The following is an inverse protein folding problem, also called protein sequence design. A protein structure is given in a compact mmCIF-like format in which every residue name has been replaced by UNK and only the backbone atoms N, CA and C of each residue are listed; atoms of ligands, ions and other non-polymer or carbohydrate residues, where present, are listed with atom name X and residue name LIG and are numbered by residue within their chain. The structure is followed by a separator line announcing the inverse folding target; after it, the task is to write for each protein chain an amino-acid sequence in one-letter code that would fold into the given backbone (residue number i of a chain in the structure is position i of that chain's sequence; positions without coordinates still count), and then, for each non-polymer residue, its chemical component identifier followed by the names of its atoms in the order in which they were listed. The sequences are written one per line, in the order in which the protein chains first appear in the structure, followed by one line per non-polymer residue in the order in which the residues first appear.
data_IF_330443538418
#
_entry.id   IF_330443538418
#
_cell.length_a   1.000
_cell.length_b   1.000
_cell.length_c   1.000
_cell.angle_alpha   90.00
_cell.angle_beta   90.00
_cell.angle_gamma   90.00
#
_symmetry.space_group_name_H-M   'P 1'
#
loop_
_entity.id
_entity.type
_entity.pdbx_description
1 polymer ?
#
# COMPACT_ATOMS: atom_id res chain seq x y z
N UNK A 1 -8.13 -23.27 -10.70
CA UNK A 1 -7.04 -23.47 -9.19
C UNK A 1 -6.72 -22.12 -8.74
N UNK A 2 -6.75 -20.90 -9.11
CA UNK A 2 -6.84 -20.15 -8.12
C UNK A 2 -8.17 -19.57 -7.21
N UNK A 3 -8.88 -19.57 -7.91
CA UNK A 3 -10.35 -19.89 -7.36
C UNK A 3 -10.80 -20.38 -6.72
N UNK A 4 -10.67 -22.08 -5.99
CA UNK A 4 -10.64 -22.63 -6.13
C UNK A 4 -10.01 -22.81 -4.71
N UNK A 5 -8.80 -22.15 -4.54
CA UNK A 5 -7.66 -22.45 -3.80
C UNK A 5 -8.23 -21.29 -2.80
N UNK A 6 -8.84 -19.79 -3.13
CA UNK A 6 -8.91 -19.36 -2.62
C UNK A 6 -10.37 -18.78 -1.66
N UNK A 7 -11.03 -19.71 -2.19
CA UNK A 7 -12.54 -20.06 -1.68
C UNK A 7 -12.29 -21.18 -1.01
N UNK A 8 -11.56 -22.15 -1.09
CA UNK A 8 -11.20 -22.99 0.64
C UNK A 8 -10.56 -22.30 2.01
N UNK A 9 -9.74 -21.51 1.04
CA UNK A 9 -8.60 -20.77 2.10
C UNK A 9 -9.85 -19.82 2.81
N UNK A 10 -10.51 -18.85 2.34
CA UNK A 10 -11.87 -17.99 2.85
C UNK A 10 -13.10 -18.98 3.53
N UNK A 11 -13.76 -20.11 3.05
CA UNK A 11 -14.46 -20.96 3.49
C UNK A 11 -13.49 -21.30 5.24
N UNK A 12 -12.49 -22.00 5.19
CA UNK A 12 -11.54 -21.93 6.46
C UNK A 12 -11.70 -21.07 7.51
N UNK A 13 -11.48 -19.89 6.55
CA UNK A 13 -11.32 -18.47 7.52
C UNK A 13 -12.23 -17.99 8.50
N UNK A 14 -13.68 -18.44 7.72
CA UNK A 14 -14.87 -18.03 7.98
C UNK A 14 -15.66 -19.11 9.63
N UNK A 15 -14.93 -20.19 9.84
CA UNK A 15 -14.75 -21.30 10.70
C UNK A 15 -15.05 -20.50 11.77
N UNK A 16 -13.49 -19.70 12.22
CA UNK A 16 -13.57 -19.29 13.61
C UNK A 16 -14.66 -18.50 14.29
N UNK A 17 -15.28 -17.87 13.35
CA UNK A 17 -16.63 -17.16 13.36
C UNK A 17 -16.57 -15.40 13.93
N UNK A 18 -14.80 -15.04 13.42
CA UNK A 18 -14.77 -14.14 13.71
C UNK A 18 -14.37 -12.91 12.96
N UNK A 19 -15.82 -13.04 11.64
CA UNK A 19 -16.12 -11.99 11.09
C UNK A 19 -15.12 -10.39 10.89
N UNK A 20 -15.86 -10.13 11.96
CA UNK A 20 -15.27 -8.72 12.60
C UNK A 20 -14.08 -8.14 12.25
N UNK A 21 -13.19 -8.90 12.66
CA UNK A 21 -11.90 -9.20 12.63
C UNK A 21 -11.03 -9.02 11.37
N UNK A 22 -11.84 -10.16 10.40
CA UNK A 22 -11.27 -10.30 8.85
C UNK A 22 -11.49 -8.90 8.39
N UNK A 23 -12.98 -8.63 8.63
CA UNK A 23 -13.19 -7.40 7.86
C UNK A 23 -12.61 -6.12 8.38
N UNK A 24 -12.01 -5.71 9.52
CA UNK A 24 -11.38 -4.73 10.07
C UNK A 24 -9.77 -5.03 9.64
N UNK A 25 -9.49 -5.92 9.75
CA UNK A 25 -8.07 -6.49 8.75
C UNK A 25 -7.89 -5.90 7.39
N UNK A 26 -9.05 -6.57 6.65
CA UNK A 26 -9.29 -5.69 5.20
C UNK A 26 -9.25 -4.94 4.80
N UNK A 27 -10.16 -4.08 5.53
CA UNK A 27 -10.17 -2.81 5.70
C UNK A 27 -8.52 -1.86 6.22
N UNK A 28 -8.32 -2.23 6.96
CA UNK A 28 -6.86 -2.14 7.15
C UNK A 28 -5.75 -1.91 6.17
N UNK A 29 -5.88 -3.10 5.04
CA UNK A 29 -4.88 -3.03 4.41
C UNK A 29 -5.09 -2.47 2.91
N UNK A 30 -7.14 -2.51 2.58
CA UNK A 30 -7.31 -1.48 1.91
C UNK A 30 -7.21 0.05 2.03
N UNK A 31 -7.27 0.31 3.41
CA UNK A 31 -7.40 1.86 3.80
C UNK A 31 -5.50 2.52 3.64
N UNK A 32 -4.74 1.64 3.96
CA UNK A 32 -3.35 2.06 3.84
C UNK A 32 -3.02 2.34 2.67
N UNK A 33 -3.56 1.20 1.48
CA UNK A 33 -3.39 1.54 0.16
C UNK A 33 -3.41 2.42 -0.39
N UNK A 34 -4.77 3.07 -0.38
CA UNK A 34 -5.22 4.37 -0.41
C UNK A 34 -4.86 5.35 -0.33
N UNK A 35 -4.36 5.18 0.75
CA UNK A 35 -3.56 6.52 1.59
C UNK A 35 -1.93 6.73 0.56
N UNK A 36 -1.47 5.56 0.20
CA UNK A 36 -0.37 5.55 -0.23
C UNK A 36 -0.68 6.24 -1.52
N UNK A 37 -1.59 5.74 -2.41
CA UNK A 37 -2.00 5.83 -3.90
C UNK A 37 -2.43 7.26 -3.46
N UNK A 38 -3.04 8.23 -2.77
CA UNK A 38 -3.37 9.53 -2.52
C UNK A 38 -1.69 10.21 -2.15
N UNK A 39 -1.22 9.81 -1.59
CA UNK A 39 0.35 10.27 -1.28
C UNK A 39 1.08 10.20 -2.38
N UNK A 40 0.63 9.39 -2.82
CA UNK A 40 1.67 8.95 -4.29
C UNK A 40 1.15 10.08 -5.53
N UNK A 41 -0.02 10.31 -6.09
CA UNK A 41 -0.24 11.73 -6.74
C UNK A 41 0.14 12.89 -6.33
N UNK A 42 0.02 13.48 -4.70
CA UNK A 42 0.58 14.71 -4.12
C UNK A 42 2.12 14.41 -4.51
N UNK A 43 2.55 13.61 -4.00
CA UNK A 43 4.19 13.64 -4.13
C UNK A 43 4.58 13.46 -5.52
N UNK A 44 4.10 13.05 -6.34
CA UNK A 44 4.54 13.25 -8.10
C UNK A 44 4.27 14.31 -8.31
N UNK A 45 3.65 15.20 -8.06
CA UNK A 45 2.82 16.32 -8.22
C UNK A 45 4.08 17.42 -7.94
N UNK A 46 4.43 17.33 -7.08
CA UNK A 46 5.57 17.56 -6.18
C UNK A 46 6.95 17.57 -6.95
N UNK A 47 7.22 16.76 -6.66
CA UNK A 47 8.65 16.09 -7.60
C UNK A 47 8.79 16.47 -9.22
N UNK A 48 7.76 16.10 -10.20
CA UNK A 48 7.83 15.86 -11.35
C UNK A 48 6.50 16.87 -11.91
N UNK A 49 6.24 17.88 -11.05
CA UNK A 49 5.19 18.84 -12.06
C UNK A 49 4.86 19.01 -13.81
N UNK A 50 6.27 18.92 -14.44
CA UNK A 50 5.79 19.20 -16.11
C UNK A 50 5.97 17.80 -16.58
N UNK A 51 5.50 16.68 -16.01
CA UNK A 51 5.09 15.51 -16.89
C UNK A 51 4.02 15.80 -17.31
N UNK A 52 3.70 15.35 -18.72
CA UNK A 52 2.93 15.05 -19.83
C UNK A 52 2.13 14.34 -18.59
N UNK A 53 0.57 15.04 -18.93
CA UNK A 53 -0.36 14.46 -17.72
C UNK A 53 -1.73 14.21 -18.66
N UNK A 54 -2.10 12.87 -19.45
CA UNK A 54 -3.27 13.21 -20.33
C UNK A 54 -4.87 13.23 -19.70
N UNK A 55 -4.69 13.22 -18.09
CA UNK A 55 -5.80 13.53 -17.61
C UNK A 55 -5.33 14.67 -16.24
N UNK A 56 -6.07 15.33 -16.16
CA UNK A 56 -6.29 16.50 -14.83
C UNK A 56 -6.98 16.37 -14.21
N UNK A 57 -7.40 16.03 -13.42
CA UNK A 57 -8.40 15.95 -12.09
C UNK A 57 -9.10 17.22 -11.86
N UNK A 58 -10.07 17.58 -11.66
CA UNK A 58 -10.60 19.07 -11.54
C UNK A 58 -10.53 19.25 -9.87
N UNK A 59 -10.67 20.56 -9.52
CA UNK A 59 -10.33 21.61 -8.27
C UNK A 59 -8.61 21.21 -8.05
N UNK A 60 -8.02 21.27 -8.45
CA UNK A 60 -6.81 21.84 -8.01
C UNK A 60 -6.68 23.01 -7.68
N UNK A 61 -5.50 23.28 -6.32
CA UNK A 61 -5.31 24.28 -5.90
C UNK A 61 -3.59 24.68 -6.03
N UNK A 62 -3.60 25.97 -6.39
CA UNK A 62 -2.07 26.50 -6.85
C UNK A 62 -1.67 26.89 -5.29
N UNK A 63 -0.32 26.04 -4.72
CA UNK A 63 0.49 26.50 -3.58
C UNK A 63 2.00 26.44 -4.14
N UNK A 64 2.34 27.23 -3.74
CA UNK A 64 4.15 28.00 -3.99
C UNK A 64 4.03 27.20 -5.83
N UNK A 65 3.42 27.59 -6.99
CA UNK A 65 3.75 26.99 -7.88
C UNK A 65 2.88 25.70 -8.44
N UNK A 66 2.99 24.99 -7.68
CA UNK A 66 2.48 23.27 -7.52
C UNK A 66 1.05 23.29 -7.90
N UNK A 67 0.41 22.42 -8.62
CA UNK A 67 -1.05 22.18 -8.39
C UNK A 67 -0.82 21.10 -7.83
N UNK A 68 -1.79 21.23 -6.45
CA UNK A 68 -2.16 20.41 -5.40
C UNK A 68 -3.52 19.84 -5.79
N UNK A 69 -3.90 18.86 -5.87
CA UNK A 69 -5.45 17.99 -6.28
C UNK A 69 -6.04 18.22 -4.68
N UNK A 70 -7.08 18.95 -4.91
CA UNK A 70 -7.87 18.51 -3.09
C UNK A 70 -8.10 17.45 -3.15
N UNK A 71 -8.73 16.69 -4.15
CA UNK A 71 -9.58 15.34 -3.72
C UNK A 71 -8.88 14.35 -3.27
N UNK A 72 -7.08 14.43 -3.73
CA UNK A 72 -6.30 13.52 -2.85
C UNK A 72 -5.58 14.01 -1.94
N UNK A 73 -5.82 14.83 -0.99
CA UNK A 73 -5.64 15.71 -0.10
C UNK A 73 -6.34 14.84 1.06
N UNK A 74 -8.14 15.27 0.44
CA UNK A 74 -8.92 14.76 1.72
C UNK A 74 -9.15 13.24 1.25
N UNK A 75 -8.69 12.66 0.10
CA UNK A 75 -8.75 11.53 0.68
C UNK A 75 -7.67 10.49 1.19
N UNK A 76 -6.85 11.05 1.11
CA UNK A 76 -5.30 10.87 1.65
C UNK A 76 -5.56 11.11 3.12
N UNK A 77 -6.33 12.09 3.72
CA UNK A 77 -6.70 12.47 5.21
C UNK A 77 -7.97 11.32 5.49
N UNK A 78 -8.69 10.86 4.80
CA UNK A 78 -9.93 10.49 5.01
C UNK A 78 -9.39 9.02 5.62
N UNK A 79 -8.64 8.41 4.23
CA UNK A 79 -8.52 6.79 4.35
C UNK A 79 -7.56 6.99 5.77
N UNK A 80 -6.66 7.55 5.80
CA UNK A 80 -5.72 7.77 6.61
C UNK A 80 -6.17 8.25 8.01
N UNK A 81 -6.70 8.99 8.50
CA UNK A 81 -7.39 9.03 9.29
C UNK A 81 -8.42 7.80 9.54
N UNK A 82 -9.17 7.08 8.82
CA UNK A 82 -10.07 5.96 9.29
C UNK A 82 -8.71 4.99 9.27
N UNK A 83 -7.86 4.32 9.07
CA UNK A 83 -6.78 3.52 9.54
C UNK A 83 -6.41 4.24 10.54
N UNK A 84 -6.23 5.23 11.08
CA UNK A 84 -5.80 5.74 12.49
C UNK A 84 -6.65 4.95 13.43
N UNK A 85 -7.79 5.48 13.21
CA UNK A 85 -8.83 4.83 14.04
C UNK A 85 -8.98 3.42 14.13
N UNK A 86 -9.12 2.61 13.12
CA UNK A 86 -9.04 1.28 13.00
C UNK A 86 -7.99 0.46 13.87
N UNK A 87 -6.68 1.48 13.74
CA UNK A 87 -5.22 1.19 14.73
C UNK A 87 -5.25 1.37 16.36
N UNK A 88 -6.00 2.41 16.20
CA UNK A 88 -6.21 2.86 17.63
C UNK A 88 -7.60 1.61 18.26
N UNK A 89 -9.16 1.08 17.64
CA UNK A 89 -9.93 0.50 18.22
C UNK A 89 -9.64 -0.60 18.70
N UNK A 90 -8.96 -1.46 17.16
CA UNK A 90 -8.98 -2.71 16.76
C UNK A 90 -7.31 -3.31 17.06
N UNK A 91 -7.24 -3.94 18.43
CA UNK A 91 -6.39 -4.46 19.09
C UNK A 91 -5.41 -5.62 17.92
N UNK A 92 -6.72 -6.73 17.91
CA UNK A 92 -6.26 -7.92 17.14
C UNK A 92 -6.07 -7.37 15.77
N UNK A 93 -6.70 -6.62 15.41
CA UNK A 93 -6.29 -6.08 13.89
C UNK A 93 -4.93 -5.53 13.52
N UNK A 94 -4.77 -4.51 14.85
CA UNK A 94 -3.80 -3.55 14.57
C UNK A 94 -2.31 -4.50 14.79
N UNK A 95 -2.00 -5.75 15.73
CA UNK A 95 -0.98 -6.57 15.62
C UNK A 95 -0.85 -7.23 14.48
N UNK A 96 -2.28 -8.41 13.84
CA UNK A 96 -2.17 -8.97 12.65
C UNK A 96 -1.61 -8.11 11.58
N UNK A 97 -2.27 -6.92 11.17
CA UNK A 97 -1.86 -5.83 10.00
C UNK A 97 0.02 -5.69 10.36
N UNK A 98 0.01 -4.88 11.07
CA UNK A 98 1.09 -4.75 11.63
C UNK A 98 2.72 -6.03 11.15
N UNK A 99 2.14 -7.13 11.75
CA UNK A 99 3.01 -8.27 11.79
C UNK A 99 2.85 -8.56 10.71
N UNK A 100 1.93 -8.62 9.44
CA UNK A 100 1.72 -8.84 8.06
C UNK A 100 2.36 -8.37 7.22
N UNK A 101 2.73 -6.21 7.69
CA UNK A 101 3.81 -5.95 6.83
C UNK A 101 4.88 -5.88 7.10
N UNK A 102 5.51 -5.93 8.65
CA UNK A 102 6.51 -6.90 8.85
C UNK A 102 7.10 -7.63 8.16
N UNK A 103 6.10 -9.02 7.92
CA UNK A 103 6.89 -10.31 7.32
C UNK A 103 6.70 -9.79 5.56
N UNK A 104 5.38 -8.69 4.94
CA UNK A 104 5.93 -8.59 4.06
C UNK A 104 7.05 -7.93 3.27
N UNK A 105 8.03 -6.88 4.48
CA UNK A 105 8.98 -6.17 4.29
C UNK A 105 9.75 -7.05 4.35
N UNK A 106 9.84 -7.87 5.61
CA UNK A 106 11.34 -9.04 5.56
C UNK A 106 11.29 -9.77 4.20
N UNK A 107 10.37 -10.24 3.69
CA UNK A 107 10.32 -11.05 2.49
C UNK A 107 11.15 -10.35 1.59
N UNK A 108 10.64 -8.65 1.34
CA UNK A 108 11.04 -8.22 0.05
C UNK A 108 12.74 -8.10 0.57
N UNK A 109 13.10 -7.28 1.66
CA UNK A 109 14.55 -7.41 1.71
C UNK A 109 14.91 -8.40 1.52
N UNK A 110 15.16 -9.69 1.86
CA UNK A 110 15.86 -10.83 1.65
C UNK A 110 15.55 -11.38 -0.27
N UNK A 111 14.38 -11.03 -0.53
CA UNK A 111 13.95 -11.36 -2.28
C UNK A 111 15.00 -9.52 -2.77
N UNK A 112 15.27 -8.98 -2.06
CA UNK A 112 16.10 -7.78 -2.43
C UNK A 112 17.34 -7.89 -3.18
N UNK A 113 18.32 -8.66 -1.72
CA UNK A 113 19.26 -8.90 -1.34
C UNK A 113 19.68 -10.23 -2.37
N UNK A 114 18.75 -11.07 -2.59
CA UNK A 114 19.19 -12.41 -3.61
C UNK A 114 18.74 -11.91 -5.01
N UNK A 115 18.09 -10.86 -5.25
CA UNK A 115 18.16 -10.48 -6.68
C UNK A 115 19.67 -8.89 -6.69
N UNK A 116 20.01 -8.42 -5.96
CA UNK A 116 21.47 -7.47 -5.93
C UNK A 116 22.38 -8.40 -5.94
N UNK A 117 22.41 -9.54 -5.55
CA UNK A 117 23.67 -10.69 -5.71
C UNK A 117 23.33 -11.21 -6.72
N UNK A 118 22.56 -11.64 -7.59
CA UNK A 118 22.59 -12.48 -8.80
C UNK A 118 22.72 -11.22 -9.71
N UNK A 119 22.60 -9.85 -9.86
CA UNK A 119 23.18 -8.90 -10.37
C UNK A 119 24.38 -8.61 -10.78
N UNK A 120 25.33 -8.32 -9.31
CA UNK A 120 26.67 -8.45 -9.36
C UNK A 120 27.12 -9.90 -9.94
N UNK A 121 27.06 -11.00 -10.01
CA UNK A 121 27.20 -11.89 -10.41
C UNK A 121 27.59 -12.23 -11.70
N UNK A 122 26.80 -11.50 -12.48
CA UNK A 122 26.32 -11.62 -13.92
C UNK A 122 27.52 -10.26 -14.80
N UNK A 123 27.44 -8.97 -13.94
CA UNK A 123 28.53 -7.87 -14.21
C UNK A 123 29.71 -8.26 -14.21
N UNK A 124 29.87 -9.37 -13.42
CA UNK A 124 31.61 -10.14 -12.76
C UNK A 124 31.78 -11.05 -14.01
N UNK A 125 30.98 -11.38 -14.21
CA UNK A 125 30.73 -13.28 -15.70
C UNK A 125 31.06 -12.33 -16.92
N UNK A 126 30.66 -11.12 -16.85
CA UNK A 126 31.01 -10.17 -18.04
C UNK A 126 31.81 -9.51 -18.55
N UNK A 127 32.79 -9.42 -17.75
CA UNK A 127 33.94 -8.79 -17.66
C UNK A 127 35.05 -9.67 -17.25
N UNK A 128 35.12 -10.78 -17.25
CA UNK A 128 36.46 -11.80 -17.01
C UNK A 128 36.41 -12.39 -18.36
#
# INVERSE_FOLDING_TARGET
VAIAVFGLVAALLILPGKLQQLASLYAFGAMLSFTFAHMSIIALRAKEPDMARPFRIGLNVRVRGRSIPLPSVIGALATGGTWVVVVMTEEVTRYLGFGWLALGLVVFLLYRRSSERAAMVEQDVEKG
#
